data_IF_356337594153
#
_entry.id   IF_356337594153
#
_cell.length_a   1.000
_cell.length_b   1.000
_cell.length_c   1.000
_cell.angle_alpha   90.00
_cell.angle_beta   90.00
_cell.angle_gamma   90.00
#
_symmetry.space_group_name_H-M   'P 1'
#
loop_
_entity.id
_entity.type
_entity.pdbx_description
1 polymer ?
#
# COMPACT_ATOMS: atom_id res chain seq x y z
N UNK A 1 -8.70 -3.13 -14.03
CA UNK A 1 -9.63 -2.43 -14.99
C UNK A 1 -10.50 -3.02 -16.14
N UNK A 2 -11.60 -3.72 -15.97
CA UNK A 2 -12.68 -3.93 -17.14
C UNK A 2 -12.76 -2.54 -18.18
N UNK A 3 -12.69 -2.80 -19.34
CA UNK A 3 -12.81 -1.71 -20.56
C UNK A 3 -12.11 -1.62 -21.75
N UNK A 4 -11.76 -0.84 -22.57
CA UNK A 4 -11.13 -0.78 -23.42
C UNK A 4 -9.82 0.09 -23.54
N UNK A 5 -8.69 0.38 -24.19
CA UNK A 5 -7.77 0.92 -24.48
C UNK A 5 -7.70 2.02 -25.44
N UNK A 6 -7.92 3.15 -24.99
CA UNK A 6 -8.58 4.50 -25.73
C UNK A 6 -7.11 5.20 -26.09
N UNK A 7 -6.28 4.99 -25.63
CA UNK A 7 -5.12 5.83 -25.86
C UNK A 7 -3.75 5.24 -25.29
N UNK A 8 -2.63 4.92 -25.84
CA UNK A 8 -1.51 5.05 -25.22
C UNK A 8 -0.48 6.34 -25.50
N UNK A 9 -0.22 6.92 -24.65
CA UNK A 9 0.79 8.39 -24.13
C UNK A 9 2.01 8.36 -24.31
N UNK A 10 2.61 8.63 -25.33
CA UNK A 10 4.37 8.11 -25.45
C UNK A 10 4.95 9.17 -25.39
N UNK A 11 5.79 9.27 -24.48
CA UNK A 11 6.76 10.78 -24.39
C UNK A 11 7.92 10.64 -25.24
N UNK A 12 8.95 11.20 -25.13
CA UNK A 12 10.45 11.52 -25.77
C UNK A 12 11.11 10.01 -25.45
N UNK A 13 11.66 9.85 -27.11
CA UNK A 13 12.22 8.38 -27.18
C UNK A 13 11.29 7.12 -26.89
N UNK A 14 9.81 7.54 -27.33
CA UNK A 14 8.39 6.65 -27.69
C UNK A 14 8.37 5.84 -26.08
N UNK A 15 8.94 6.06 -24.91
CA UNK A 15 8.68 5.67 -23.59
C UNK A 15 7.12 5.84 -23.14
N UNK A 16 6.35 5.02 -22.48
CA UNK A 16 5.15 5.37 -22.44
C UNK A 16 4.86 5.88 -20.85
N UNK A 17 3.94 6.80 -21.59
CA UNK A 17 4.06 7.78 -20.46
C UNK A 17 2.54 7.31 -19.58
N UNK A 18 1.60 6.67 -20.36
CA UNK A 18 0.11 6.41 -19.79
C UNK A 18 -0.50 5.46 -20.83
N UNK A 19 -1.28 4.15 -19.75
CA UNK A 19 -2.37 3.94 -21.19
C UNK A 19 -3.24 4.10 -19.92
N UNK A 20 -4.24 4.81 -21.22
CA UNK A 20 -5.79 4.92 -20.74
C UNK A 20 -7.05 4.10 -21.16
N UNK A 21 -7.44 3.75 -20.24
CA UNK A 21 -8.59 2.41 -20.35
C UNK A 21 -9.81 3.50 -20.01
N UNK A 22 -10.73 3.08 -21.29
CA UNK A 22 -12.13 3.80 -21.02
C UNK A 22 -12.99 2.56 -20.16
N UNK A 23 -13.08 2.79 -18.99
CA UNK A 23 -14.14 1.93 -18.28
C UNK A 23 -15.00 1.50 -18.46
N UNK A 24 -16.02 0.15 -18.87
CA UNK A 24 -17.20 -0.05 -19.31
C UNK A 24 -17.98 -0.26 -18.05
N UNK A 25 -17.81 0.53 -16.92
CA UNK A 25 -18.48 0.38 -15.54
C UNK A 25 -18.80 -1.20 -14.51
N UNK A 26 -18.78 -1.90 -15.71
CA UNK A 26 -18.66 -3.64 -15.28
C UNK A 26 -17.94 -3.69 -14.16
N UNK A 27 -16.49 -3.28 -13.73
CA UNK A 27 -15.64 -3.91 -13.04
C UNK A 27 -14.75 -5.08 -12.78
N UNK A 28 -15.49 -5.69 -14.16
CA UNK A 28 -14.62 -7.11 -13.92
C UNK A 28 -13.26 -7.49 -13.88
N UNK A 29 -13.20 -8.70 -12.66
CA UNK A 29 -11.66 -8.49 -12.29
C UNK A 29 -11.36 -9.92 -12.43
N UNK A 30 -10.17 -10.65 -12.88
CA UNK A 30 -9.87 -11.79 -12.71
C UNK A 30 -9.29 -12.21 -11.62
N UNK A 31 -9.96 -13.54 -11.36
CA UNK A 31 -10.19 -14.25 -10.14
C UNK A 31 -8.84 -14.76 -9.97
N UNK A 32 -7.76 -14.67 -9.43
CA UNK A 32 -6.25 -15.22 -9.21
C UNK A 32 -6.75 -16.68 -7.92
N UNK A 33 -7.95 -16.83 -7.85
CA UNK A 33 -8.47 -17.88 -6.58
C UNK A 33 -7.87 -17.38 -5.42
N UNK A 34 -8.82 -17.85 -4.45
CA UNK A 34 -8.44 -17.81 -2.55
C UNK A 34 -7.55 -18.63 -2.56
N UNK A 35 -6.61 -17.90 -1.69
CA UNK A 35 -5.72 -19.39 -1.14
C UNK A 35 -5.06 -18.22 0.68
N UNK A 36 -4.63 -19.07 1.57
CA UNK A 36 -5.00 -18.80 2.94
C UNK A 36 -3.04 -19.17 3.16
N UNK A 37 -2.52 -17.59 2.95
CA UNK A 37 -0.85 -17.06 2.82
C UNK A 37 -0.16 -17.96 3.86
N UNK A 38 -0.66 -18.27 5.00
CA UNK A 38 0.19 -19.50 5.63
C UNK A 38 0.55 -20.78 5.41
N UNK A 39 -0.58 -21.26 4.68
CA UNK A 39 -0.48 -22.67 4.32
C UNK A 39 0.67 -22.19 2.72
N UNK A 40 0.79 -21.32 2.32
CA UNK A 40 1.87 -21.13 0.93
C UNK A 40 3.37 -21.23 1.14
N UNK A 41 3.92 -21.49 0.18
CA UNK A 41 5.37 -21.86 -0.03
C UNK A 41 5.41 -19.93 -0.38
N UNK A 42 7.16 -19.45 0.23
CA UNK A 42 7.25 -18.40 -0.74
C UNK A 42 7.28 -18.17 -1.95
N UNK A 43 6.96 -18.92 -2.88
CA UNK A 43 7.32 -18.89 -4.25
C UNK A 43 5.68 -19.06 -4.91
N UNK A 44 4.80 -19.62 -4.44
CA UNK A 44 3.43 -19.35 -4.29
C UNK A 44 2.82 -18.51 -3.94
N UNK A 45 3.48 -17.58 -2.58
CA UNK A 45 3.16 -15.77 -2.66
C UNK A 45 3.29 -14.98 -3.75
N UNK A 46 4.94 -15.20 -4.13
CA UNK A 46 5.57 -14.10 -4.64
C UNK A 46 4.51 -14.45 -6.07
N UNK A 47 4.33 -15.63 -6.54
CA UNK A 47 3.86 -16.11 -8.07
C UNK A 47 2.33 -15.31 -8.24
N UNK A 48 1.60 -15.41 -7.53
CA UNK A 48 0.39 -15.04 -7.02
C UNK A 48 0.04 -13.52 -7.01
N UNK A 49 1.07 -12.78 -6.01
CA UNK A 49 1.59 -11.27 -6.12
C UNK A 49 2.02 -10.39 -7.31
N UNK A 50 2.87 -11.41 -8.52
CA UNK A 50 3.07 -10.97 -9.23
C UNK A 50 2.15 -10.86 -10.23
N UNK A 51 1.35 -12.20 -10.70
CA UNK A 51 0.60 -12.29 -11.27
C UNK A 51 -0.71 -11.29 -11.09
N UNK A 52 -1.10 -11.28 -10.40
CA UNK A 52 -2.03 -10.35 -9.49
C UNK A 52 -1.49 -8.86 -9.73
N UNK A 53 -0.74 -8.58 -9.96
CA UNK A 53 0.16 -6.89 -10.05
C UNK A 53 0.24 -6.36 -8.81
N UNK A 54 0.13 -7.02 -7.52
CA UNK A 54 0.19 -6.13 -6.26
C UNK A 54 1.59 -6.63 -5.72
N UNK A 55 2.31 -6.73 -6.63
CA UNK A 55 3.67 -7.10 -6.38
C UNK A 55 4.58 -5.56 -6.21
N UNK A 56 4.16 -4.62 -7.45
CA UNK A 56 4.22 -3.54 -7.33
C UNK A 56 4.21 -2.49 -6.41
N UNK A 57 3.30 -2.98 -5.22
CA UNK A 57 3.38 -2.04 -4.07
C UNK A 57 4.39 -2.58 -2.79
N UNK A 58 5.32 -3.88 -3.25
CA UNK A 58 6.32 -3.74 -2.33
C UNK A 58 7.49 -3.04 -2.94
N UNK A 59 8.14 -1.71 -1.94
CA UNK A 59 8.85 -1.32 -2.69
C UNK A 59 10.82 -1.71 -1.68
N UNK A 60 11.17 -1.56 -1.93
CA UNK A 60 12.68 -1.25 -1.76
C UNK A 60 13.77 -0.40 -1.94
N UNK A 61 13.98 -0.32 0.01
CA UNK A 61 15.13 1.04 0.13
C UNK A 61 16.79 0.54 -0.32
N UNK A 62 17.42 1.75 -0.46
CA UNK A 62 16.87 2.91 0.01
C UNK A 62 16.58 3.90 -1.28
N UNK A 63 16.44 2.92 -2.76
CA UNK A 63 15.55 4.15 -3.90
C UNK A 63 14.39 3.90 -4.00
N UNK A 64 13.47 3.30 -2.96
CA UNK A 64 12.39 2.67 -3.34
C UNK A 64 11.82 2.43 -4.46
N UNK A 65 12.59 1.70 -5.46
CA UNK A 65 12.38 0.88 -6.41
C UNK A 65 11.33 -0.61 -5.99
N UNK A 66 10.53 -0.83 -7.13
CA UNK A 66 9.95 -2.39 -6.76
C UNK A 66 10.91 -3.41 -6.35
N UNK A 67 10.69 -3.96 -5.41
CA UNK A 67 11.23 -5.11 -4.47
C UNK A 67 11.79 -6.35 -5.65
N UNK A 68 12.89 -6.62 -6.03
CA UNK A 68 13.01 -7.70 -6.58
C UNK A 68 12.40 -9.16 -6.27
N UNK A 69 11.70 -9.62 -6.99
CA UNK A 69 11.47 -10.82 -6.39
C UNK A 69 12.00 -11.95 -6.26
N UNK A 70 13.18 -12.41 -7.09
CA UNK A 70 14.56 -12.99 -6.51
C UNK A 70 15.84 -12.71 -5.32
N UNK A 71 14.90 -11.40 -4.79
CA UNK A 71 15.96 -11.24 -3.64
C UNK A 71 15.00 -11.72 -2.39
N UNK A 72 16.20 -11.44 -1.25
CA UNK A 72 15.79 -11.91 0.21
C UNK A 72 16.04 -10.78 0.74
N UNK A 73 15.03 -10.59 1.41
CA UNK A 73 14.85 -9.15 2.27
C UNK A 73 15.38 -9.21 3.27
N UNK A 74 16.19 -8.64 4.38
CA UNK A 74 16.87 -8.73 6.11
C UNK A 74 15.51 -8.63 6.46
N UNK A 75 14.55 -7.38 6.24
CA UNK A 75 13.32 -7.31 6.94
C UNK A 75 12.29 -7.04 5.93
N UNK A 76 11.19 -6.32 6.27
CA UNK A 76 9.63 -6.24 6.07
C UNK A 76 9.28 -5.06 6.59
N UNK A 77 9.42 -3.67 6.29
CA UNK A 77 8.77 -2.77 7.26
C UNK A 77 7.14 -2.39 6.81
N UNK A 78 6.16 -2.38 8.00
CA UNK A 78 4.72 -1.66 7.35
C UNK A 78 4.38 -0.54 8.29
N UNK A 79 4.54 0.74 7.43
CA UNK A 79 3.72 1.27 8.40
C UNK A 79 1.92 1.73 8.20
N UNK A 80 1.74 1.17 9.34
CA UNK A 80 -0.30 1.50 9.85
C UNK A 80 -0.44 3.20 9.71
N UNK A 81 0.33 3.88 9.89
CA UNK A 81 0.23 5.04 9.76
C UNK A 81 0.68 5.99 9.78
N UNK A 82 0.41 7.76 8.99
CA UNK A 82 0.88 8.51 8.87
C UNK A 82 1.15 9.37 9.58
N UNK A 83 2.27 10.69 9.14
CA UNK A 83 2.27 12.14 10.25
C UNK A 83 2.48 13.16 9.31
N UNK A 84 2.32 12.75 7.75
CA UNK A 84 2.48 13.47 6.70
C UNK A 84 1.11 14.52 7.56
N UNK A 85 1.52 16.39 6.71
CA UNK A 85 -0.27 17.07 7.50
C UNK A 85 -0.98 16.96 6.29
N UNK A 86 -2.10 16.57 6.74
CA UNK A 86 -3.56 16.29 5.48
C UNK A 86 -3.52 15.00 4.97
N UNK A 87 -2.39 13.80 5.50
CA UNK A 87 -2.37 12.87 5.28
C UNK A 87 -4.20 11.84 5.77
N UNK A 88 -4.28 11.42 4.99
CA UNK A 88 -5.69 10.15 5.46
C UNK A 88 -5.48 9.67 6.44
N UNK A 89 -5.92 9.43 7.82
CA UNK A 89 -6.33 8.83 8.41
C UNK A 89 -6.23 6.99 8.44
N UNK A 90 -5.07 6.54 8.40
CA UNK A 90 -4.81 4.96 8.35
C UNK A 90 -5.51 4.03 9.53
N UNK A 91 -5.32 4.26 10.61
CA UNK A 91 -6.10 3.71 11.38
C UNK A 91 -7.96 4.06 11.19
N UNK A 92 -8.34 4.97 10.72
CA UNK A 92 -10.01 4.81 10.19
C UNK A 92 -10.23 4.30 8.70
N UNK A 93 -8.93 4.16 8.15
CA UNK A 93 -9.42 2.98 6.63
C UNK A 93 -9.05 1.74 6.83
N UNK A 94 -8.62 1.47 7.86
CA UNK A 94 -8.20 -0.19 8.38
C UNK A 94 -9.00 -0.73 9.46
N UNK A 95 -9.53 -0.19 9.93
CA UNK A 95 -9.95 -0.38 10.95
C UNK A 95 -10.84 -1.67 10.81
N UNK A 96 -11.80 -1.23 9.45
CA UNK A 96 -13.25 -2.18 8.97
C UNK A 96 -12.16 -3.05 7.87
N UNK A 97 -11.04 -3.36 7.55
CA UNK A 97 -10.37 -3.99 7.19
C UNK A 97 -9.39 -5.21 7.74
N UNK A 98 -9.42 -5.70 9.00
CA UNK A 98 -8.48 -6.27 9.87
C UNK A 98 -8.61 -7.81 9.46
N UNK A 99 -8.91 -8.48 9.06
CA UNK A 99 -9.33 -9.63 8.19
C UNK A 99 -8.22 -9.62 7.01
N UNK A 100 -8.13 -8.43 6.08
CA UNK A 100 -7.16 -8.21 4.76
C UNK A 100 -6.01 -7.69 5.64
N UNK A 101 -5.50 -7.25 6.56
CA UNK A 101 -4.66 -6.54 7.27
C UNK A 101 -3.83 -7.78 7.53
N UNK A 102 -4.27 -9.05 8.47
CA UNK A 102 -4.09 -10.16 8.91
C UNK A 102 -3.45 -11.09 7.42
N UNK A 103 -4.35 -11.25 6.70
CA UNK A 103 -4.13 -11.81 5.65
C UNK A 103 -2.77 -11.45 4.73
N UNK A 104 -2.81 -10.16 4.61
CA UNK A 104 -1.54 -9.33 4.41
C UNK A 104 -0.06 -9.56 5.06
N UNK A 105 -0.42 -9.56 6.64
CA UNK A 105 0.63 -9.52 7.05
C UNK A 105 1.46 -11.32 7.08
N UNK A 106 0.61 -11.97 7.13
CA UNK A 106 1.12 -13.36 6.87
C UNK A 106 1.58 -13.38 5.49
N UNK A 107 1.21 -13.12 4.42
CA UNK A 107 1.97 -13.13 3.05
C UNK A 107 2.92 -12.28 3.71
N UNK A 108 3.32 -11.49 3.64
CA UNK A 108 5.19 -11.01 3.71
C UNK A 108 5.70 -11.36 5.04
N UNK A 109 4.96 -12.55 6.22
CA UNK A 109 5.79 -13.33 6.73
C UNK A 109 6.60 -13.89 5.89
N UNK A 110 5.48 -14.76 4.95
CA UNK A 110 6.52 -15.91 4.04
C UNK A 110 7.94 -15.19 3.18
N UNK A 111 7.95 -14.26 2.80
CA UNK A 111 8.79 -13.25 1.77
C UNK A 111 9.87 -13.07 2.74
N UNK A 112 10.44 -13.13 4.02
CA UNK A 112 11.20 -12.78 4.45
C UNK A 112 11.91 -14.17 5.37
N UNK A 113 12.83 -14.22 5.50
CA UNK A 113 13.40 -15.44 6.74
C UNK A 113 13.76 -14.12 8.18
N UNK A 114 13.95 -12.22 7.72
CA UNK A 114 14.08 -11.63 8.93
C UNK A 114 12.46 -11.37 9.53
N UNK A 115 12.59 -10.48 9.94
CA UNK A 115 11.26 -9.35 10.65
C UNK A 115 10.27 -8.70 9.60
N UNK A 116 9.25 -9.14 10.25
CA UNK A 116 7.92 -7.76 9.67
C UNK A 116 7.87 -6.82 10.74
N UNK A 117 8.03 -5.72 10.30
CA UNK A 117 7.48 -4.70 11.49
C UNK A 117 6.69 -3.91 11.07
N UNK A 118 5.38 -3.92 11.98
CA UNK A 118 4.31 -3.12 11.66
C UNK A 118 4.28 -2.26 13.07
N UNK A 119 4.62 -1.27 11.66
CA UNK A 119 4.52 0.31 12.81
C UNK A 119 3.04 1.24 13.09
N UNK A 120 2.71 1.20 14.73
CA UNK A 120 1.41 2.09 14.53
C UNK A 120 1.41 3.13 15.46
N UNK A 121 0.78 3.65 15.74
CA UNK A 121 0.92 5.57 16.57
C UNK A 121 0.01 5.56 17.81
N UNK A 122 -0.91 4.23 17.84
CA UNK A 122 -0.83 4.26 19.55
C UNK A 122 -1.03 2.12 19.61
N UNK A 123 -1.28 2.31 21.46
CA UNK A 123 -1.51 1.21 21.87
C UNK A 123 -2.83 0.43 21.68
N UNK A 124 -3.35 1.44 21.55
CA UNK A 124 -4.99 0.68 21.31
C UNK A 124 -5.04 0.18 19.95
N UNK A 125 -4.46 0.74 18.61
CA UNK A 125 -4.15 0.40 17.41
C UNK A 125 -3.11 -0.93 17.91
N UNK A 126 -1.96 -0.87 18.80
CA UNK A 126 -1.20 -2.18 18.69
C UNK A 126 -2.10 -3.30 18.85
N UNK A 127 -2.50 -2.84 20.74
CA UNK A 127 -3.77 -4.03 20.89
C UNK A 127 -4.72 -4.36 19.36
N UNK A 128 -5.25 -3.82 18.84
CA UNK A 128 -5.97 -4.61 18.18
C UNK A 128 -5.37 -5.07 16.53
N UNK A 129 -3.93 -5.21 16.45
CA UNK A 129 -3.39 -6.09 15.54
C UNK A 129 -2.49 -6.93 15.96
N UNK A 130 -2.14 -6.71 17.45
CA UNK A 130 -1.94 -8.06 18.21
C UNK A 130 -3.10 -8.72 18.23
N UNK A 131 -4.10 -8.75 18.61
CA UNK A 131 -5.11 -9.46 18.98
C UNK A 131 -5.78 -10.29 17.40
N UNK A 132 -5.16 -10.13 15.79
CA UNK A 132 -5.47 -10.43 15.08
C UNK A 132 -4.84 -12.23 15.67
N UNK A 133 -3.66 -12.23 16.25
CA UNK A 133 -2.82 -13.52 16.89
C UNK A 133 -2.38 -13.82 15.10
N UNK A 134 -1.07 -13.64 14.45
CA UNK A 134 -0.40 -14.16 13.58
C UNK A 134 -0.34 -15.46 14.13
N UNK A 135 -0.06 -16.17 12.61
CA UNK A 135 0.92 -17.78 12.71
C UNK A 135 1.96 -17.58 12.87
N UNK A 136 2.41 -16.58 11.92
CA UNK A 136 3.64 -15.94 11.56
C UNK A 136 4.49 -15.80 13.25
N UNK A 137 5.42 -16.15 13.44
CA UNK A 137 6.44 -15.63 14.86
C UNK A 137 7.24 -14.75 14.86
N UNK A 138 7.73 -14.09 13.45
CA UNK A 138 8.57 -13.36 12.68
C UNK A 138 8.03 -11.90 12.61
N UNK A 139 6.55 -11.57 12.92
CA UNK A 139 5.80 -10.66 13.06
C UNK A 139 6.31 -9.61 14.44
N UNK A 140 6.79 -8.04 14.61
CA UNK A 140 6.64 -7.47 15.31
C UNK A 140 5.97 -6.24 15.45
N UNK A 141 5.09 -5.90 16.29
CA UNK A 141 4.56 -4.68 16.42
C UNK A 141 4.86 -3.46 17.16
N UNK A 142 5.14 -2.40 16.32
CA UNK A 142 6.03 -1.31 17.24
C UNK A 142 5.40 -0.25 17.49
N UNK A 143 5.34 0.80 18.40
CA UNK A 143 4.06 2.08 18.69
C UNK A 143 5.47 3.21 18.31
N UNK A 144 5.23 3.93 17.38
CA UNK A 144 5.91 5.19 17.36
C UNK A 144 4.73 6.34 17.85
N UNK A 145 5.29 7.43 18.36
CA UNK A 145 4.75 8.43 18.71
C UNK A 145 5.57 9.49 18.27
N UNK A 146 4.92 10.85 18.35
CA UNK A 146 5.66 11.98 17.57
C UNK A 146 5.11 12.82 16.51
N UNK A 147 6.23 13.69 15.88
CA UNK A 147 5.49 15.12 14.66
C UNK A 147 6.21 14.16 13.51
N UNK A 148 6.07 14.81 12.50
CA UNK A 148 6.39 14.28 11.13
C UNK A 148 8.08 14.21 11.20
N UNK A 149 8.81 13.25 11.10
CA UNK A 149 8.46 12.11 10.32
C UNK A 149 8.05 11.37 11.21
N UNK A 150 7.60 10.85 11.88
CA UNK A 150 7.30 9.65 12.79
C UNK A 150 6.71 8.68 12.02
N UNK A 151 5.98 8.75 11.18
CA UNK A 151 4.99 8.04 10.04
C UNK A 151 6.21 7.61 8.85
N UNK A 152 7.16 8.36 8.47
CA UNK A 152 8.12 7.54 7.63
C UNK A 152 8.77 6.25 7.90
N UNK A 153 8.67 5.73 6.97
CA UNK A 153 9.67 4.17 7.14
C UNK A 153 10.75 4.40 7.25
N UNK A 154 11.74 4.90 6.57
CA UNK A 154 12.82 5.00 6.78
C UNK A 154 13.37 5.73 8.05
N UNK A 155 12.71 6.56 9.27
CA UNK A 155 12.41 6.73 10.34
C UNK A 155 12.31 5.62 11.27
N UNK A 156 11.76 4.84 11.12
CA UNK A 156 10.79 4.08 11.48
C UNK A 156 12.09 2.70 11.63
N UNK A 157 12.80 2.43 10.26
CA UNK A 157 13.42 1.69 10.21
C UNK A 157 14.83 1.93 10.61
N UNK A 158 15.38 3.07 11.11
CA UNK A 158 16.46 3.63 11.41
C UNK A 158 16.36 3.45 12.76
N UNK A 159 15.56 3.49 13.80
CA UNK A 159 15.20 2.86 15.43
C UNK A 159 15.04 1.25 15.41
N UNK A 160 14.32 0.57 14.63
CA UNK A 160 14.24 -1.27 14.77
C UNK A 160 15.36 -1.92 14.19
N UNK A 161 15.94 -1.21 12.78
CA UNK A 161 16.91 -2.09 11.82
C UNK A 161 17.73 -1.29 10.99
N UNK A 162 18.67 -0.50 11.61
CA UNK A 162 19.38 0.36 10.53
C UNK A 162 19.67 -0.45 9.16
N UNK A 163 19.89 0.48 8.29
CA UNK A 163 20.13 -0.27 6.71
C UNK A 163 21.37 -0.11 6.93
N UNK A 164 21.95 -0.71 6.25
CA UNK A 164 23.22 -1.11 6.22
C UNK A 164 23.89 -0.80 4.67
N UNK A 165 25.16 -0.76 4.40
CA UNK A 165 25.48 -1.03 3.09
C UNK A 165 25.56 -2.54 2.76
N UNK A 166 24.50 -2.92 1.34
CA UNK A 166 24.23 -4.14 1.07
C UNK A 166 22.60 -4.49 1.86
N UNK A 167 22.16 -4.24 2.72
CA UNK A 167 21.39 -4.03 2.99
C UNK A 167 19.89 -4.50 1.96
N UNK A 168 19.41 -5.39 2.24
CA UNK A 168 17.75 -5.26 1.48
C UNK A 168 16.90 -5.08 1.82
N UNK A 169 16.01 -4.00 2.59
CA UNK A 169 14.66 -3.98 2.85
C UNK A 169 13.62 -3.49 1.80
N UNK A 170 12.62 -4.09 2.17
CA UNK A 170 11.28 -3.85 1.60
C UNK A 170 10.22 -3.36 2.83
N UNK A 171 9.32 -2.64 1.80
CA UNK A 171 8.39 -1.78 2.70
C UNK A 171 7.01 -1.90 1.89
N UNK A 172 5.95 -2.04 2.45
CA UNK A 172 4.89 -0.78 1.64
C UNK A 172 4.32 0.06 2.81
N UNK A 173 2.70 0.57 2.35
CA UNK A 173 1.81 0.76 3.34
C UNK A 173 0.94 0.63 3.67
N UNK A 174 -0.03 0.94 4.49
CA UNK A 174 -1.60 0.38 5.39
C UNK A 174 -2.03 -0.02 3.87
N UNK A 175 -2.42 0.67 3.38
CA UNK A 175 -3.64 0.34 2.19
C UNK A 175 -3.32 -0.51 1.26
N UNK A 176 -1.72 -0.68 0.94
CA UNK A 176 -0.89 -1.57 0.01
C UNK A 176 -1.63 -2.95 0.79
N UNK A 177 -0.91 -3.14 1.97
CA UNK A 177 -1.29 -4.50 2.70
C UNK A 177 -2.89 -4.52 2.75
N UNK A 178 -3.94 -3.93 3.10
CA UNK A 178 -4.95 -4.01 2.80
C UNK A 178 -5.54 -4.89 1.37
N UNK A 179 -5.11 -3.99 0.05
CA UNK A 179 -5.33 -4.58 -1.23
C UNK A 179 -4.23 -5.77 -1.36
N UNK A 180 -2.86 -6.09 -0.61
CA UNK A 180 -2.51 -7.65 -0.89
C UNK A 180 -3.58 -8.76 -0.12
N UNK A 181 -3.88 -8.29 1.60
CA UNK A 181 -4.71 -9.10 1.90
C UNK A 181 -5.80 -9.30 1.51
N UNK A 182 -6.47 -8.73 0.61
CA UNK A 182 -8.00 -9.10 -0.12
C UNK A 182 -7.53 -9.67 -1.22
N UNK A 183 -6.44 -9.91 -1.95
CA UNK A 183 -5.97 -10.57 -2.84
C UNK A 183 -6.35 -11.94 -2.86
N UNK A 184 -5.73 -12.32 -1.25
CA UNK A 184 -5.72 -14.04 -0.81
C UNK A 184 -7.01 -14.15 -0.35
N UNK A 185 -7.79 -13.62 0.44
CA UNK A 185 -9.18 -13.42 0.55
C UNK A 185 -10.62 -13.87 -0.12
N UNK A 186 -10.26 -12.70 -1.21
CA UNK A 186 -11.14 -13.05 -2.15
C UNK A 186 -10.67 -13.41 -3.61
N UNK A 187 -8.95 -13.80 -3.58
CA UNK A 187 -8.38 -14.19 -5.47
C UNK A 187 -8.90 -12.77 -5.91
N UNK A 188 -9.58 -11.58 -5.72
CA UNK A 188 -9.35 -10.66 -6.73
C UNK A 188 -8.42 -9.13 -6.15
N UNK A 189 -7.59 -8.53 -7.55
CA UNK A 189 -6.79 -7.33 -7.26
C UNK A 189 -7.71 -6.36 -7.02
N UNK A 190 -7.78 -5.44 -5.43
CA UNK A 190 -8.39 -4.62 -5.41
C UNK A 190 -7.47 -3.63 -5.11
N UNK A 191 -8.03 -2.97 -6.15
CA UNK A 191 -7.39 -1.48 -7.00
C UNK A 191 -8.38 -0.17 -5.87
N UNK A 192 -8.67 -0.32 -4.94
CA UNK A 192 -9.68 0.72 -4.55
C UNK A 192 -8.85 1.47 -3.64
N UNK A 193 -8.74 2.63 -3.07
CA UNK A 193 -8.22 3.68 -2.36
C UNK A 193 -8.52 4.63 -1.95
N UNK A 194 -8.31 4.91 -0.87
CA UNK A 194 -9.06 5.94 -0.04
C UNK A 194 -7.98 7.58 -0.30
N UNK A 195 -8.22 8.70 -0.68
CA UNK A 195 -7.43 9.48 -0.46
C UNK A 195 -8.58 10.87 -0.09
N UNK A 196 -7.73 11.52 0.32
CA UNK A 196 -8.30 12.53 1.50
C UNK A 196 -7.79 13.88 0.24
N UNK A 197 -9.01 14.64 -0.07
CA UNK A 197 -9.11 16.03 -1.01
C UNK A 197 -9.23 16.47 0.29
N UNK A 198 -8.19 17.90 -0.22
CA UNK A 198 -7.87 18.57 1.11
C UNK A 198 -6.95 20.22 0.75
N UNK A 199 -6.96 21.09 1.69
CA UNK A 199 -6.05 22.20 1.02
C UNK A 199 -7.06 23.10 1.58
N UNK A 200 -6.29 24.35 1.30
CA UNK A 200 -6.99 25.84 1.44
C UNK A 200 -7.74 26.12 0.83
N UNK A 201 -7.62 25.67 -0.61
CA UNK A 201 -8.44 26.21 -1.80
C UNK A 201 -9.69 25.04 -1.89
N UNK A 202 -9.63 23.90 -0.96
CA UNK A 202 -10.82 23.10 -0.92
C UNK A 202 -12.20 23.23 -0.19
N UNK A 203 -13.28 23.45 -1.08
CA UNK A 203 -14.48 24.07 -0.42
C UNK A 203 -14.71 22.57 0.61
N UNK A 204 -14.86 21.62 0.15
CA UNK A 204 -15.60 20.44 0.64
C UNK A 204 -14.15 19.44 1.11
N UNK A 205 -14.19 19.20 2.15
CA UNK A 205 -12.43 18.59 2.23
C UNK A 205 -12.84 17.48 2.96
N UNK A 206 -12.92 15.86 2.20
CA UNK A 206 -13.03 14.95 2.36
C UNK A 206 -12.44 13.77 1.94
N UNK A 207 -12.97 12.67 2.10
CA UNK A 207 -12.40 10.77 2.58
C UNK A 207 -12.95 11.06 1.21
N UNK A 208 -12.50 10.15 -0.21
CA UNK A 208 -13.09 9.86 -1.33
C UNK A 208 -12.44 8.75 -1.38
N UNK A 209 -13.36 7.62 -1.66
CA UNK A 209 -12.90 6.43 -2.21
C UNK A 209 -12.82 5.70 -4.01
N UNK A 210 -11.49 5.78 -4.16
CA UNK A 210 -11.48 5.55 -5.40
C UNK A 210 -10.57 4.78 -6.20
N UNK A 211 -9.89 4.40 -6.97
CA UNK A 211 -9.49 3.25 -7.65
C UNK A 211 -7.84 3.64 -7.99
N UNK A 212 -6.71 2.83 -7.94
CA UNK A 212 -5.19 3.20 -8.36
C UNK A 212 -5.41 3.52 -10.14
N UNK A 213 -4.90 4.86 -10.65
CA UNK A 213 -4.74 4.95 -11.87
C UNK A 213 -6.17 6.04 -12.42
N UNK A 214 -7.23 6.20 -11.34
CA UNK A 214 -8.35 6.76 -11.74
C UNK A 214 -8.21 8.26 -11.88
N UNK A 215 -8.76 8.60 -13.29
CA UNK A 215 -8.83 10.10 -13.13
C UNK A 215 -9.69 10.94 -12.31
N UNK A 216 -9.06 11.70 -11.28
CA UNK A 216 -9.63 12.91 -10.19
C UNK A 216 -9.88 14.30 -10.54
N UNK A 217 -10.26 14.53 -11.98
CA UNK A 217 -10.26 15.89 -12.45
C UNK A 217 -11.60 16.19 -12.42
N UNK A 218 -12.71 15.09 -12.19
CA UNK A 218 -13.70 15.64 -11.37
C UNK A 218 -14.45 16.38 -9.90
N UNK A 219 -12.99 16.04 -8.87
CA UNK A 219 -12.99 16.77 -7.41
C UNK A 219 -12.52 17.75 -7.63
N UNK A 220 -12.08 18.08 -8.92
CA UNK A 220 -11.87 19.73 -9.13
C UNK A 220 -12.71 21.17 -9.26
N UNK A 221 -14.10 20.65 -9.59
CA UNK A 221 -15.21 21.69 -9.25
C UNK A 221 -15.66 22.22 -7.77
N UNK A 222 -14.75 21.54 -7.19
CA UNK A 222 -15.05 21.54 -5.55
C UNK A 222 -13.80 22.28 -4.84
N UNK A 223 -12.61 22.83 -5.48
CA UNK A 223 -11.71 23.90 -5.73
C UNK A 223 -12.56 25.36 -5.87
N UNK A 224 -11.77 26.67 -4.83
CA UNK A 224 -12.32 27.43 -5.08
C UNK A 224 -11.27 28.92 -5.94
N UNK A 225 -10.23 28.68 -6.33
CA UNK A 225 -9.17 29.82 -6.84
C UNK A 225 -9.02 28.47 -8.33
N UNK A 226 -8.89 29.62 -8.95
CA UNK A 226 -8.11 29.30 -10.35
C UNK A 226 -6.35 29.37 -10.55
N UNK A 227 -5.97 29.42 -9.36
CA UNK A 227 -4.31 29.38 -9.48
C UNK A 227 -4.39 29.12 -8.59
N UNK A 228 -3.95 27.40 -8.37
CA UNK A 228 -3.96 26.28 -7.21
C UNK A 228 -2.73 25.31 -8.08
N UNK A 229 -2.03 24.78 -7.08
CA UNK A 229 -0.97 23.60 -7.13
C UNK A 229 -1.90 22.29 -6.87
N UNK A 230 -2.26 21.17 -7.55
CA UNK A 230 -2.41 20.34 -7.28
C UNK A 230 -1.44 19.25 -6.82
N UNK A 231 -1.01 18.51 -5.54
CA UNK A 231 -0.15 17.72 -5.24
C UNK A 231 -0.87 16.51 -4.85
N UNK A 232 -0.40 15.22 -5.62
CA UNK A 232 -0.93 13.82 -5.01
C UNK A 232 0.24 13.69 -4.36
N UNK A 233 -0.16 13.23 -2.94
CA UNK A 233 1.06 12.49 -1.83
C UNK A 233 1.18 13.78 -0.87
N UNK A 234 2.97 13.90 -0.41
CA UNK A 234 3.27 14.85 0.55
C UNK A 234 4.64 14.95 0.28
#
# INVERSE_FOLDING_TARGET
>A
VSGKVKAIVRGEKRVILQVVVESDGKYEAIDFGKAEPSKLSRNEVIEKMVQSGTWTSLRQRPYSTIANPQDEPTCIAVSLFDTAPLAPDNNFIIAKQMEAVKAGVEALAKLTNGKVYLSVNSTETQQAIEALKFSAKNVEVNVFQGPHPAGNISTQLNVLSPINKGDKVWYCYAQDLVALGNLFLTGNYDSRRVVAFTGSEVKERAYYQTRVGADMSGLYTNIVSENVRIISGN
#
